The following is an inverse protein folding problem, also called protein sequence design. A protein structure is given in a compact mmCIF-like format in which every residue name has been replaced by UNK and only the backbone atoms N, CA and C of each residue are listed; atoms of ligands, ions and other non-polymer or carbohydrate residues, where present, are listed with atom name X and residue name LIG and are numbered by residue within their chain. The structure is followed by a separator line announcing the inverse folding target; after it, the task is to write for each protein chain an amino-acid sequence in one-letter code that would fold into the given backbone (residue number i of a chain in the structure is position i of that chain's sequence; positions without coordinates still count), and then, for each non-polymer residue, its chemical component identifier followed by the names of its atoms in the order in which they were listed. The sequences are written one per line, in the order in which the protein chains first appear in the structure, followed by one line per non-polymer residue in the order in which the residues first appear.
data_IF_056492781982
#
_entry.id   IF_056492781982
#
_cell.length_a   1.000
_cell.length_b   1.000
_cell.length_c   1.000
_cell.angle_alpha   90.00
_cell.angle_beta   90.00
_cell.angle_gamma   90.00
#
_symmetry.space_group_name_H-M   'P 1'
#
loop_
_entity.id
_entity.type
_entity.pdbx_description
1 polymer ?
#
# COMPACT_ATOMS: atom_id res chain seq x y z
N UNK A 1 -38.61 -5.27 -27.85
CA UNK A 1 -37.80 -6.47 -27.26
C UNK A 1 -36.79 -6.49 -26.78
N UNK A 2 -36.00 -5.67 -27.71
CA UNK A 2 -34.20 -5.14 -27.57
C UNK A 2 -33.89 -3.89 -26.76
N UNK A 3 -35.43 -3.06 -26.21
CA UNK A 3 -34.86 -1.77 -25.41
C UNK A 3 -34.46 -2.38 -23.80
N UNK A 4 -35.02 -3.39 -23.53
CA UNK A 4 -35.21 -4.21 -22.21
C UNK A 4 -33.68 -4.37 -21.75
N UNK A 5 -32.75 -4.86 -22.67
CA UNK A 5 -31.40 -5.34 -22.48
C UNK A 5 -30.32 -4.23 -22.16
N UNK A 6 -30.51 -3.06 -23.37
CA UNK A 6 -29.85 -2.10 -22.78
C UNK A 6 -29.90 -1.27 -21.18
N UNK A 7 -31.26 -1.39 -20.74
CA UNK A 7 -31.13 -0.66 -19.34
C UNK A 7 -30.41 -1.62 -18.23
N UNK A 8 -30.15 -3.00 -18.88
CA UNK A 8 -29.57 -3.71 -17.70
C UNK A 8 -27.88 -3.76 -17.99
N UNK A 9 -27.47 -3.00 -18.88
CA UNK A 9 -25.89 -2.46 -19.25
C UNK A 9 -25.86 -1.69 -18.17
N UNK A 10 -26.81 -0.81 -17.97
CA UNK A 10 -26.51 0.54 -17.11
C UNK A 10 -26.54 0.24 -15.82
N UNK A 11 -26.60 -0.69 -15.12
CA UNK A 11 -26.94 -1.66 -13.67
C UNK A 11 -25.42 -2.38 -13.74
N UNK A 12 -24.74 -2.30 -14.50
CA UNK A 12 -23.46 -3.17 -14.19
C UNK A 12 -22.37 -2.12 -13.59
N UNK A 13 -22.37 -2.33 -12.38
CA UNK A 13 -21.33 -1.61 -11.37
C UNK A 13 -20.47 -1.39 -12.03
N UNK A 14 -20.39 0.14 -11.87
CA UNK A 14 -18.76 0.74 -12.65
C UNK A 14 -17.51 0.01 -11.93
N UNK A 15 -16.64 -0.63 -12.76
CA UNK A 15 -15.47 -1.79 -12.20
C UNK A 15 -14.80 -1.30 -10.73
N UNK A 16 -14.73 -1.58 -9.84
CA UNK A 16 -14.40 -0.78 -8.82
C UNK A 16 -12.35 -0.78 -8.79
N UNK A 17 -12.41 0.38 -8.35
CA UNK A 17 -10.84 0.43 -8.36
C UNK A 17 -10.16 -0.55 -7.47
N UNK A 18 -9.83 -1.89 -8.55
CA UNK A 18 -9.26 -3.20 -7.43
C UNK A 18 -7.61 -3.11 -7.74
N UNK A 19 -7.04 -3.01 -6.68
CA UNK A 19 -5.42 -3.41 -6.52
C UNK A 19 -5.43 -4.52 -5.40
N UNK A 20 -3.78 -4.82 -5.46
CA UNK A 20 -3.59 -5.35 -4.07
C UNK A 20 -2.38 -4.78 -3.41
N UNK A 21 -2.13 -4.88 -1.98
CA UNK A 21 -0.71 -4.54 -1.83
C UNK A 21 -0.46 -5.94 -0.57
N UNK A 22 0.70 -6.22 -1.18
CA UNK A 22 1.17 -7.51 -0.46
C UNK A 22 2.90 -7.17 0.56
N UNK A 23 3.06 -7.59 1.34
CA UNK A 23 2.47 -8.14 2.39
C UNK A 23 0.98 -6.81 3.35
N UNK A 24 0.02 -7.72 4.11
CA UNK A 24 -0.76 -6.86 4.60
C UNK A 24 -0.32 -6.40 6.19
N UNK A 25 0.81 -7.50 6.55
CA UNK A 25 1.01 -7.33 7.79
C UNK A 25 2.74 -7.68 7.93
N UNK A 26 3.75 -7.17 8.74
CA UNK A 26 5.09 -7.40 8.57
C UNK A 26 5.48 -7.14 9.81
N UNK A 27 6.36 -8.10 10.72
CA UNK A 27 6.89 -8.12 11.60
C UNK A 27 8.39 -8.35 11.50
N UNK A 28 9.47 -7.21 12.32
CA UNK A 28 10.74 -7.99 12.08
C UNK A 28 11.62 -7.19 12.98
N UNK A 29 12.75 -7.83 13.59
CA UNK A 29 13.74 -7.24 14.52
C UNK A 29 14.36 -6.77 13.90
N UNK A 30 15.16 -5.26 14.01
CA UNK A 30 15.95 -4.42 13.39
C UNK A 30 17.33 -3.98 14.13
N UNK A 31 18.26 -4.23 14.16
CA UNK A 31 19.73 -3.90 14.52
C UNK A 31 19.87 -2.11 14.49
N UNK A 32 19.33 -1.54 13.49
CA UNK A 32 19.41 -0.47 13.02
C UNK A 32 18.59 0.42 12.88
N UNK A 33 18.67 2.52 13.07
CA UNK A 33 17.69 3.34 13.38
C UNK A 33 16.65 3.38 11.78
N UNK A 34 17.18 3.05 10.84
CA UNK A 34 16.80 2.84 9.58
C UNK A 34 16.48 1.01 8.77
N UNK A 35 15.56 1.19 8.63
CA UNK A 35 15.01 -0.48 8.07
C UNK A 35 14.30 -0.27 6.39
N UNK A 36 14.62 -1.39 5.40
CA UNK A 36 14.31 -1.05 4.23
C UNK A 36 12.99 -2.54 4.54
N UNK A 37 12.23 -1.74 3.88
CA UNK A 37 10.52 -2.81 3.65
C UNK A 37 10.56 -2.33 2.37
N UNK A 38 9.63 -3.81 1.91
CA UNK A 38 8.91 -3.84 0.28
C UNK A 38 7.75 -4.11 0.52
N UNK A 39 6.84 -3.54 -0.18
CA UNK A 39 5.40 -3.82 -0.83
C UNK A 39 5.71 -4.24 -1.80
N UNK A 40 4.89 -5.28 -2.22
CA UNK A 40 4.34 -5.17 -3.84
C UNK A 40 3.30 -5.18 -4.12
N UNK A 41 2.76 -3.99 -4.88
CA UNK A 41 1.58 -3.53 -5.45
C UNK A 41 1.41 -4.00 -6.51
N UNK A 42 0.03 -4.81 -6.93
CA UNK A 42 -0.44 -5.10 -8.02
C UNK A 42 -1.61 -4.45 -8.75
N UNK A 43 -1.43 -3.61 -9.70
CA UNK A 43 -3.01 -3.02 -10.36
C UNK A 43 -3.86 -3.97 -10.94
N UNK A 44 -5.51 -4.74 -10.48
CA UNK A 44 -5.91 -5.34 -10.64
C UNK A 44 -7.28 -5.08 -11.57
N UNK A 45 -6.95 -3.86 -12.09
CA UNK A 45 -7.84 -3.26 -12.69
C UNK A 45 -7.23 -3.66 -14.77
N UNK A 46 -8.49 -3.55 -15.39
CA UNK A 46 -8.19 -3.82 -16.75
C UNK A 46 -7.62 -2.58 -17.76
N UNK A 47 -7.44 -1.40 -17.09
CA UNK A 47 -6.90 -0.54 -16.95
C UNK A 47 -5.63 0.33 -16.26
N UNK A 48 -4.80 1.56 -16.83
CA UNK A 48 -3.34 1.86 -15.96
C UNK A 48 -4.20 2.84 -14.59
N UNK A 49 -4.10 2.82 -13.51
CA UNK A 49 -4.04 3.02 -12.63
C UNK A 49 -2.30 3.98 -11.95
N UNK A 50 -3.64 5.26 -11.72
CA UNK A 50 -2.05 5.85 -10.38
C UNK A 50 -2.11 5.51 -9.10
N UNK A 51 -1.14 5.33 -8.43
CA UNK A 51 -0.91 5.27 -6.71
C UNK A 51 -0.26 6.15 -6.04
N UNK A 52 -0.82 6.87 -4.85
CA UNK A 52 -0.14 7.52 -4.22
C UNK A 52 0.56 6.71 -3.04
N UNK A 53 2.19 6.25 -2.10
CA UNK A 53 1.93 5.72 -1.73
C UNK A 53 1.92 6.09 -0.12
N UNK A 54 1.48 6.28 0.87
CA UNK A 54 1.45 6.85 2.14
C UNK A 54 2.25 6.33 3.24
N UNK A 55 2.53 6.80 4.02
CA UNK A 55 3.14 6.74 5.70
C UNK A 55 2.73 7.31 6.61
N UNK A 56 1.71 7.17 7.22
CA UNK A 56 1.30 7.60 8.62
C UNK A 56 0.52 8.65 7.98
N UNK A 57 -0.38 8.83 6.83
CA UNK A 57 -1.51 10.10 6.30
C UNK A 57 -0.14 10.56 5.00
N UNK A 58 1.12 10.62 5.07
CA UNK A 58 2.08 11.55 4.81
C UNK A 58 2.34 10.87 3.12
N UNK A 59 2.09 11.87 2.01
CA UNK A 59 2.42 10.99 0.86
C UNK A 59 4.04 10.50 0.59
N UNK A 60 4.71 10.01 0.34
CA UNK A 60 5.58 9.26 0.06
C UNK A 60 6.18 9.92 -1.52
N UNK A 61 5.55 9.18 -2.54
CA UNK A 61 5.41 9.12 -3.82
C UNK A 61 4.52 8.62 -4.82
N UNK A 62 4.30 8.95 -5.48
CA UNK A 62 3.33 8.40 -6.84
C UNK A 62 4.14 7.74 -7.78
N UNK A 63 3.57 6.82 -8.46
CA UNK A 63 3.40 5.99 -9.51
C UNK A 63 2.09 5.40 -9.98
N UNK A 64 2.53 5.16 -10.92
CA UNK A 64 1.21 4.42 -12.76
C UNK A 64 1.60 3.07 -12.71
N UNK A 65 0.80 2.21 -12.61
CA UNK A 65 0.34 0.54 -13.28
C UNK A 65 0.14 0.34 -14.44
N UNK A 66 0.43 -0.35 -15.18
CA UNK A 66 -0.60 -1.11 -16.75
C UNK A 66 -1.62 -1.83 -15.87
N UNK A 67 -2.48 -2.18 -16.14
CA UNK A 67 -3.22 -3.68 -16.32
C UNK A 67 -2.14 -4.44 -15.98
N UNK A 68 -2.68 -5.63 -14.35
CA UNK A 68 -1.49 -6.59 -14.08
C UNK A 68 -0.11 -6.68 -13.60
N UNK A 69 -0.04 -5.47 -13.96
CA UNK A 69 1.67 -5.09 -13.80
C UNK A 69 1.83 -4.66 -12.28
N UNK A 70 2.47 -5.45 -11.77
CA UNK A 70 3.34 -5.69 -10.43
C UNK A 70 4.58 -4.77 -10.05
N UNK A 71 4.52 -3.74 -8.77
CA UNK A 71 5.43 -2.93 -8.37
C UNK A 71 6.17 -3.16 -7.24
N UNK A 72 7.55 -3.51 -6.38
CA UNK A 72 8.28 -3.06 -5.60
C UNK A 72 8.04 -2.37 -5.41
N UNK A 73 7.51 -1.68 -4.47
CA UNK A 73 8.35 -0.33 -3.67
C UNK A 73 8.50 -0.73 -2.81
N UNK A 74 10.05 -0.10 -2.26
CA UNK A 74 11.13 -0.14 -1.39
C UNK A 74 10.57 1.53 -0.27
N UNK A 75 11.19 1.01 1.20
CA UNK A 75 10.78 2.28 1.67
C UNK A 75 11.55 2.17 3.09
N UNK A 76 12.29 2.84 2.65
CA UNK A 76 13.29 3.47 4.14
C UNK A 76 12.13 3.54 5.64
N UNK A 77 12.31 3.11 6.51
CA UNK A 77 11.49 3.37 7.56
C UNK A 77 12.83 3.96 8.22
N UNK A 78 12.07 4.64 9.22
CA UNK A 78 13.00 5.24 10.80
C UNK A 78 12.36 4.57 11.77
N UNK A 79 12.98 3.86 12.48
CA UNK A 79 12.84 3.42 13.79
C UNK A 79 13.23 4.19 15.03
N UNK A 80 12.42 4.84 15.84
CA UNK A 80 12.58 6.16 16.53
C UNK A 80 13.19 5.15 17.97
N UNK A 81 12.44 4.57 18.32
CA UNK A 81 12.03 3.42 19.74
C UNK A 81 12.77 2.27 19.87
N UNK A 82 14.09 2.43 20.45
CA UNK A 82 14.42 0.93 21.43
C UNK A 82 13.59 0.59 22.19
N UNK A 83 13.73 -0.90 22.24
CA UNK A 83 13.43 -2.18 23.05
C UNK A 83 11.54 -2.16 23.26
N UNK A 84 11.05 -1.61 22.78
CA UNK A 84 9.49 -1.68 22.01
C UNK A 84 9.25 -1.88 20.72
N UNK A 85 7.90 -2.36 20.72
CA UNK A 85 7.46 -2.38 19.13
C UNK A 85 6.66 -1.41 18.87
N UNK A 86 7.14 -1.03 17.35
CA UNK A 86 6.80 0.48 16.68
C UNK A 86 6.16 -0.40 15.49
N UNK A 87 4.89 0.91 15.84
CA UNK A 87 3.84 0.24 14.23
C UNK A 87 3.73 1.52 13.46
N UNK A 88 4.34 0.99 11.85
CA UNK A 88 3.91 1.76 11.37
C UNK A 88 3.18 1.31 9.86
N UNK A 89 1.98 2.37 9.55
CA UNK A 89 0.93 1.73 8.47
C UNK A 89 1.46 2.40 7.23
N UNK A 90 1.93 1.29 6.67
CA UNK A 90 1.94 2.09 4.83
C UNK A 90 0.31 1.80 3.89
N UNK A 91 0.35 2.45 3.53
CA UNK A 91 -0.82 2.59 2.57
C UNK A 91 -0.54 3.07 1.29
N UNK A 92 -1.46 1.86 0.19
CA UNK A 92 -1.11 2.58 -1.23
C UNK A 92 -2.44 3.10 -1.84
N UNK A 93 -2.79 4.15 -2.20
CA UNK A 93 -3.71 4.86 -2.49
C UNK A 93 -4.03 4.81 -4.03
N UNK A 94 -5.32 4.68 -4.49
CA UNK A 94 -5.49 5.22 -5.79
C UNK A 94 -6.04 6.17 -6.34
N UNK A 95 -5.51 7.04 -7.06
CA UNK A 95 -5.72 8.31 -7.49
C UNK A 95 -6.68 8.38 -8.50
N UNK A 96 -8.19 8.70 -8.42
CA UNK A 96 -9.07 8.73 -9.23
C UNK A 96 -8.95 9.49 -10.87
N UNK A 97 -9.76 8.88 -11.50
CA UNK A 97 -9.37 9.89 -13.29
C UNK A 97 -10.86 10.47 -12.80
N UNK A 98 -10.81 11.73 -13.93
CA UNK A 98 -11.74 12.70 -14.41
C UNK A 98 -13.19 11.64 -14.28
N UNK A 99 -13.79 12.11 -13.27
CA UNK A 99 -15.35 11.38 -13.58
C UNK A 99 -15.37 10.65 -12.80
N UNK A 100 -14.70 9.75 -12.28
CA UNK A 100 -14.39 8.78 -10.89
C UNK A 100 -14.82 9.56 -9.72
N UNK A 101 -15.39 9.51 -8.47
CA UNK A 101 -15.05 9.70 -7.41
C UNK A 101 -15.03 8.82 -6.27
N UNK A 102 -14.92 7.54 -6.69
CA UNK A 102 -14.06 6.13 -5.75
C UNK A 102 -12.70 6.08 -5.67
N UNK A 103 -12.04 5.76 -4.30
CA UNK A 103 -10.69 5.59 -4.30
C UNK A 103 -10.82 4.61 -3.24
N UNK A 104 -9.32 3.79 -3.51
CA UNK A 104 -9.34 2.32 -2.93
C UNK A 104 -8.01 2.26 -2.31
N UNK A 105 -7.85 2.05 -0.92
CA UNK A 105 -6.97 2.39 0.18
C UNK A 105 -6.33 1.03 0.74
N UNK A 106 -5.36 0.81 0.61
CA UNK A 106 -5.27 -0.89 1.21
C UNK A 106 -3.91 -0.40 2.06
N UNK A 107 -3.86 -0.59 3.50
CA UNK A 107 -3.26 -0.88 4.67
C UNK A 107 -1.78 -2.06 4.71
N UNK A 108 -0.56 -1.65 4.95
CA UNK A 108 0.05 -2.64 5.18
C UNK A 108 0.48 -2.00 7.41
N UNK A 109 0.37 -2.95 8.22
CA UNK A 109 0.87 -3.16 9.13
C UNK A 109 2.29 -3.18 9.06
N UNK A 110 3.22 -2.48 9.52
CA UNK A 110 4.58 -2.77 9.97
C UNK A 110 5.10 -2.81 10.99
N UNK A 111 5.10 -3.84 11.96
CA UNK A 111 6.09 -3.92 13.40
C UNK A 111 7.65 -4.16 13.14
N UNK A 112 7.96 -3.19 14.17
CA UNK A 112 9.46 -2.58 14.06
C UNK A 112 10.06 -3.12 15.37
N UNK A 113 10.57 -3.77 16.10
CA UNK A 113 11.65 -3.84 17.30
C UNK A 113 12.92 -3.85 17.30
N UNK A 114 13.28 -2.79 17.74
CA UNK A 114 15.14 -2.50 17.70
C UNK A 114 15.74 -2.51 19.05
N UNK A 115 16.14 -3.91 19.72
CA UNK A 115 16.71 -4.39 20.66
C UNK A 115 18.44 -3.58 21.02
N UNK A 116 18.29 -3.29 22.30
CA UNK A 116 19.24 -2.42 22.96
C UNK A 116 20.51 -3.64 23.31
N UNK A 117 21.39 -3.82 22.64
CA UNK A 117 22.59 -4.55 22.79
C UNK A 117 23.29 -3.62 24.11
N UNK A 118 23.01 -4.28 25.39
CA UNK A 118 23.57 -4.14 26.80
C UNK A 118 24.57 -4.84 26.75
N UNK A 119 26.02 -4.12 26.63
CA UNK A 119 27.22 -4.44 26.90
C UNK A 119 27.36 -5.00 28.05
N UNK A 120 27.81 -6.69 28.60
CA UNK A 120 28.31 -7.16 29.54
C UNK A 120 29.67 -6.44 29.69
N UNK A 121 29.89 -5.33 30.66
CA UNK A 121 31.11 -4.90 31.33
C UNK A 121 32.11 -6.01 31.68
N UNK A 122 33.18 -6.15 30.84
CA UNK A 122 34.14 -6.73 31.46
C UNK A 122 34.86 -6.36 32.55
#
# INVERSE_FOLDING_TARGET
MMKKIILMYLLLPSLALAHSQVPREMRKFVATERVDVALDVTNLNSFSQSYEVLVKGQVLGVFTLKPDETRKVQLNLRVEESDKWMHKIVSTRSIPREGENLRTEIETLISLYRPTIKGVEQ
#
